data_IF_296475545139
#
_entry.id   IF_296475545139
#
_cell.length_a   1.000
_cell.length_b   1.000
_cell.length_c   1.000
_cell.angle_alpha   90.00
_cell.angle_beta   90.00
_cell.angle_gamma   90.00
#
_symmetry.space_group_name_H-M   'P 1'
#
loop_
_entity.id
_entity.type
_entity.pdbx_description
1 polymer ?
#
# COMPACT_ATOMS: atom_id res chain seq x y z
N UNK A 1 4.55 -1.44 5.82
CA UNK A 1 3.95 -1.55 5.05
C UNK A 1 4.14 -0.27 4.24
N UNK A 2 3.82 0.79 5.23
CA UNK A 2 3.58 2.26 4.37
C UNK A 2 5.50 2.55 3.54
N UNK A 3 6.34 2.22 3.99
CA UNK A 3 7.58 2.62 3.70
C UNK A 3 8.06 1.70 2.53
N UNK A 4 7.68 0.22 2.32
CA UNK A 4 7.27 -0.40 1.38
C UNK A 4 6.39 -0.20 0.10
N UNK A 5 5.36 0.59 0.22
CA UNK A 5 4.61 1.15 -0.57
C UNK A 5 5.29 2.12 -1.05
N UNK A 6 5.66 3.08 -0.34
CA UNK A 6 6.52 4.94 -0.76
C UNK A 6 7.72 4.03 -1.96
N UNK A 7 8.31 2.91 -1.30
CA UNK A 7 9.87 2.39 -2.17
C UNK A 7 9.06 1.91 -3.17
N UNK A 8 8.03 0.99 -3.21
CA UNK A 8 7.93 0.25 -4.12
C UNK A 8 7.15 1.36 -5.38
N UNK A 9 6.55 2.25 -4.75
CA UNK A 9 6.19 3.00 -5.92
C UNK A 9 6.84 3.88 -6.68
N UNK A 10 8.20 4.43 -6.19
CA UNK A 10 9.04 5.15 -6.92
C UNK A 10 9.71 4.04 -7.92
N UNK A 11 9.85 2.93 -7.17
CA UNK A 11 10.27 1.82 -8.29
C UNK A 11 9.39 1.47 -9.49
N UNK A 12 8.38 1.14 -9.13
CA UNK A 12 6.65 1.06 -10.39
C UNK A 12 6.61 2.46 -11.53
N UNK A 13 6.59 3.39 -10.61
CA UNK A 13 6.73 4.68 -11.23
C UNK A 13 8.18 5.13 -12.34
N UNK A 14 9.33 4.52 -11.74
CA UNK A 14 10.22 4.89 -12.72
C UNK A 14 10.30 3.34 -13.91
N UNK A 15 10.05 2.49 -13.57
CA UNK A 15 9.77 1.37 -14.08
C UNK A 15 8.58 1.90 -15.49
N UNK A 16 7.62 2.26 -15.20
CA UNK A 16 6.05 3.07 -16.15
C UNK A 16 6.47 4.31 -16.66
N UNK A 17 7.43 4.70 -16.27
CA UNK A 17 8.50 6.56 -17.26
C UNK A 17 8.89 5.65 -18.38
N UNK A 18 9.31 4.99 -18.02
CA UNK A 18 10.30 4.03 -19.17
C UNK A 18 9.85 3.55 -20.68
N UNK A 19 8.61 3.40 -20.61
CA UNK A 19 7.36 2.87 -21.06
C UNK A 19 7.14 3.65 -22.22
N UNK A 20 7.06 3.65 -23.66
CA UNK A 20 6.52 4.44 -24.36
C UNK A 20 5.23 3.67 -26.00
N UNK A 21 5.80 2.06 -25.54
CA UNK A 21 4.69 1.83 -26.42
C UNK A 21 4.05 0.77 -25.68
N UNK A 22 2.46 0.88 -26.11
CA UNK A 22 1.70 -0.48 -25.13
C UNK A 22 1.14 0.79 -23.60
N UNK A 23 1.66 1.71 -23.59
CA UNK A 23 1.99 2.31 -22.12
C UNK A 23 0.26 1.91 -21.29
N UNK A 24 -0.78 2.94 -22.16
CA UNK A 24 -2.39 2.71 -21.89
C UNK A 24 -3.28 1.39 -21.60
N UNK A 25 -2.48 -0.03 -22.08
CA UNK A 25 -2.79 -1.24 -21.46
C UNK A 25 -2.06 -1.80 -20.17
N UNK A 26 -0.69 -1.51 -20.00
CA UNK A 26 -0.37 -1.96 -19.00
C UNK A 26 -0.56 -0.90 -18.02
N UNK A 27 -0.70 0.35 -18.16
CA UNK A 27 -1.73 1.45 -16.72
C UNK A 27 -3.20 0.94 -16.44
N UNK A 28 -3.72 0.28 -16.96
CA UNK A 28 -5.02 0.10 -16.98
C UNK A 28 -4.62 -1.69 -16.27
N UNK A 29 -3.63 -2.18 -16.89
CA UNK A 29 -3.53 -4.20 -15.90
C UNK A 29 -3.10 -3.05 -14.51
N UNK A 30 -2.10 -2.12 -14.46
CA UNK A 30 -1.18 -1.67 -13.37
C UNK A 30 -2.46 -1.61 -12.16
N UNK A 31 -3.60 -0.65 -12.50
CA UNK A 31 -4.47 -0.10 -12.05
C UNK A 31 -5.72 -1.12 -11.32
N UNK A 32 -5.87 -2.69 -11.96
CA UNK A 32 -6.44 -3.17 -11.54
C UNK A 32 -6.82 -3.85 -9.96
N UNK A 33 -5.29 -4.19 -9.15
CA UNK A 33 -5.77 -4.03 -7.96
C UNK A 33 -6.35 -3.20 -7.28
N UNK A 34 -6.05 -1.34 -7.37
CA UNK A 34 -6.67 -0.79 -6.28
C UNK A 34 -8.68 -0.05 -7.39
N UNK A 35 -8.28 -0.95 -8.48
CA UNK A 35 -10.18 -1.00 -8.53
C UNK A 35 -10.76 -1.57 -7.90
N UNK A 36 -10.22 -3.01 -7.20
CA UNK A 36 -11.07 -4.00 -6.71
C UNK A 36 -11.39 -3.62 -5.41
N UNK A 37 -12.56 -4.06 -5.14
CA UNK A 37 -12.91 -3.87 -3.70
C UNK A 37 -11.87 -4.38 -2.71
N UNK A 38 -12.24 -3.82 -1.61
CA UNK A 38 -11.28 -3.97 -0.41
C UNK A 38 -11.75 -5.70 -0.24
N UNK A 39 -12.62 -6.15 0.19
CA UNK A 39 -13.16 -7.70 0.65
C UNK A 39 -13.17 -8.31 -0.59
N UNK A 40 -12.81 -8.51 -1.59
CA UNK A 40 -12.89 -9.38 -2.84
C UNK A 40 -11.37 -9.17 -2.97
N UNK A 41 -10.32 -8.40 -2.65
CA UNK A 41 -8.88 -8.73 -2.83
C UNK A 41 -8.92 -9.62 -1.88
N UNK A 42 -9.54 -9.12 -0.77
CA UNK A 42 -9.20 -10.01 0.60
C UNK A 42 -9.58 -11.65 0.57
N UNK A 43 -10.23 -11.96 -0.54
CA UNK A 43 -10.74 -13.21 -0.60
C UNK A 43 -10.08 -13.80 -1.95
N UNK A 44 -9.75 -13.13 -2.34
CA UNK A 44 -8.30 -13.88 -3.75
C UNK A 44 -7.67 -13.95 -2.88
N UNK A 45 -6.75 -12.61 -2.23
CA UNK A 45 -5.37 -13.49 -1.55
C UNK A 45 -6.21 -14.64 -0.22
N UNK A 46 -7.09 -14.83 0.28
CA UNK A 46 -7.61 -15.71 1.52
C UNK A 46 -7.27 -17.07 0.32
N UNK A 47 -8.08 -17.25 -0.98
CA UNK A 47 -7.56 -18.27 -1.57
C UNK A 47 -6.27 -18.57 -1.76
N UNK A 48 -5.45 -17.80 -2.13
CA UNK A 48 -4.00 -18.15 -2.56
C UNK A 48 -3.46 -18.33 -1.35
N UNK A 49 -3.32 -18.07 0.02
CA UNK A 49 -2.95 -18.23 1.47
C UNK A 49 -3.75 -19.81 2.01
N UNK A 50 -4.56 -20.53 1.40
CA UNK A 50 -5.62 -20.98 1.74
C UNK A 50 -4.77 -22.63 1.89
N UNK A 51 -4.63 -22.78 3.36
CA UNK A 51 -4.10 -24.19 3.78
C UNK A 51 -4.19 -25.22 3.05
N UNK A 52 -5.33 -25.82 2.60
CA UNK A 52 -6.27 -26.79 2.20
C UNK A 52 -6.06 -26.73 0.47
N UNK A 53 -6.06 -25.33 -0.01
CA UNK A 53 -6.41 -25.52 -1.50
C UNK A 53 -5.54 -24.55 -2.01
N UNK A 54 -4.54 -23.69 -1.39
CA UNK A 54 -4.21 -22.48 -1.67
C UNK A 54 -3.27 -22.80 -3.05
N UNK A 55 -3.25 -21.42 -4.03
CA UNK A 55 -2.27 -21.45 -5.20
C UNK A 55 -0.78 -21.19 -5.08
N UNK A 56 -0.60 -21.00 -3.60
CA UNK A 56 0.75 -20.68 -3.62
C UNK A 56 1.45 -22.38 -2.82
N UNK A 57 0.61 -22.95 -2.36
CA UNK A 57 0.97 -23.92 -1.49
C UNK A 57 1.16 -25.02 -2.60
N UNK A 58 -0.23 -25.35 -3.47
CA UNK A 58 0.30 -25.85 -4.89
C UNK A 58 1.31 -25.72 -5.47
N UNK A 59 1.74 -24.35 -6.00
CA UNK A 59 2.63 -24.21 -6.46
C UNK A 59 4.07 -24.71 -6.08
N UNK A 60 4.44 -24.48 -4.24
CA UNK A 60 5.32 -24.62 -3.67
C UNK A 60 5.44 -26.16 -3.70
N UNK A 61 4.79 -27.03 -3.14
CA UNK A 61 4.58 -28.46 -3.11
C UNK A 61 5.21 -29.37 -4.74
N UNK A 62 4.38 -28.79 -5.79
CA UNK A 62 4.52 -28.88 -7.04
C UNK A 62 6.28 -28.59 -7.69
N UNK A 63 6.85 -28.04 -7.35
CA UNK A 63 8.13 -27.06 -7.89
C UNK A 63 9.24 -27.94 -6.35
N UNK A 64 8.54 -28.65 -5.31
CA UNK A 64 9.54 -29.70 -4.33
C UNK A 64 10.30 -28.83 -2.99
N UNK A 65 9.69 -27.54 -2.90
CA UNK A 65 9.88 -26.43 -1.97
C UNK A 65 9.54 -26.43 -0.66
N UNK A 66 8.39 -27.19 -0.56
CA UNK A 66 7.40 -27.66 0.80
C UNK A 66 7.28 -29.14 0.61
N UNK A 67 7.25 -29.68 1.85
CA UNK A 67 6.92 -31.54 1.56
C UNK A 67 5.15 -31.41 2.03
N UNK A 68 5.07 -30.90 2.41
CA UNK A 68 2.71 -30.49 2.34
C UNK A 68 2.94 -29.24 2.78
N UNK A 69 1.68 -28.84 2.44
CA UNK A 69 0.61 -27.71 2.51
C UNK A 69 0.77 -26.68 3.43
N UNK A 70 1.37 -25.85 4.02
CA UNK A 70 2.02 -24.80 5.13
C UNK A 70 0.40 -23.69 5.41
N UNK A 71 0.34 -24.09 6.91
CA UNK A 71 -0.28 -22.81 7.27
C UNK A 71 0.02 -21.34 7.52
N UNK A 72 -0.13 -20.63 6.12
CA UNK A 72 0.65 -19.25 6.35
C UNK A 72 0.02 -18.15 7.25
N UNK A 73 -0.99 -18.92 7.83
CA UNK A 73 -1.82 -17.55 8.74
C UNK A 73 -1.39 -18.46 10.09
N UNK A 74 -0.41 -19.10 10.41
CA UNK A 74 -0.47 -19.40 12.07
C UNK A 74 -0.25 -19.05 13.11
N UNK A 75 0.10 -17.27 12.71
CA UNK A 75 0.64 -16.69 14.06
C UNK A 75 0.41 -15.55 13.55
N UNK A 76 -0.30 -14.62 14.77
CA UNK A 76 -0.61 -12.95 14.60
C UNK A 76 0.52 -12.46 13.58
N UNK A 77 1.95 -12.33 13.66
CA UNK A 77 2.56 -11.49 13.28
C UNK A 77 2.31 -11.94 12.00
N UNK A 78 2.64 -13.30 10.96
CA UNK A 78 2.64 -13.83 9.99
C UNK A 78 1.72 -13.02 8.84
N UNK A 79 0.04 -13.41 9.54
CA UNK A 79 -1.25 -12.82 9.59
C UNK A 79 -0.84 -11.46 8.98
N UNK A 80 -0.69 -10.49 10.20
CA UNK A 80 -0.87 -9.19 9.87
C UNK A 80 0.23 -8.60 8.64
N UNK A 81 2.06 -9.20 8.61
CA UNK A 81 2.39 -9.64 7.44
C UNK A 81 1.80 -9.55 5.85
N UNK A 82 0.87 -10.27 6.37
CA UNK A 82 0.29 -11.05 4.62
C UNK A 82 -0.87 -9.90 4.60
N UNK A 83 -1.00 -9.72 5.60
CA UNK A 83 -2.35 -8.52 5.45
C UNK A 83 -1.51 -7.07 5.15
N UNK A 84 -0.50 -6.68 5.76
CA UNK A 84 0.19 -5.58 5.45
C UNK A 84 0.66 -5.70 3.73
N UNK A 85 0.79 -7.11 3.06
CA UNK A 85 1.29 -7.45 1.94
C UNK A 85 -0.11 -7.20 0.78
N UNK A 86 -1.37 -7.67 1.09
CA UNK A 86 -2.22 -7.34 0.82
C UNK A 86 -2.41 -6.02 0.52
N UNK A 87 -2.16 -4.95 1.36
CA UNK A 87 -2.36 -3.55 1.14
C UNK A 87 -1.38 -2.63 0.27
N UNK A 88 -0.09 -2.96 0.32
CA UNK A 88 0.64 -2.82 -0.43
C UNK A 88 0.17 -2.79 -1.79
N UNK A 89 0.20 -4.09 -2.53
CA UNK A 89 -0.13 -4.75 -3.77
C UNK A 89 -1.90 -4.34 -4.12
N UNK A 90 -2.83 -3.85 -3.26
CA UNK A 90 -3.78 -2.92 -3.64
C UNK A 90 -3.57 -1.21 -3.74
N UNK A 91 -2.66 -0.89 -3.15
CA UNK A 91 -2.41 0.96 -3.27
C UNK A 91 -1.18 1.25 -3.88
N UNK A 92 -0.24 -0.01 -4.05
CA UNK A 92 0.77 0.40 -5.56
C UNK A 92 0.41 1.07 -6.49
N UNK A 93 -0.20 0.30 -7.17
CA UNK A 93 -0.52 0.83 -8.77
C UNK A 93 -0.96 2.52 -8.96
N UNK A 94 -1.88 2.73 -7.63
CA UNK A 94 -2.06 4.13 -7.57
C UNK A 94 -0.87 5.53 -7.31
N UNK A 95 0.05 4.42 -6.10
CA UNK A 95 1.02 5.17 -5.88
C UNK A 95 1.87 5.75 -6.65
N UNK A 96 1.96 4.49 -7.82
CA UNK A 96 3.35 4.79 -8.63
C UNK A 96 2.76 5.41 -10.10
N UNK A 97 1.43 5.60 -10.16
CA UNK A 97 0.71 6.51 -11.10
C UNK A 97 0.63 8.01 -10.51
N UNK A 98 0.92 8.86 -9.32
CA UNK A 98 1.29 9.18 -8.61
C UNK A 98 2.55 10.13 -8.82
N UNK A 99 3.38 8.72 -8.69
CA UNK A 99 4.90 9.12 -8.81
C UNK A 99 5.06 9.63 -10.63
N UNK A 100 4.57 8.65 -11.47
CA UNK A 100 4.29 8.88 -12.93
C UNK A 100 4.42 9.94 -12.99
N UNK A 101 3.47 10.30 -12.85
CA UNK A 101 2.81 11.98 -13.22
C UNK A 101 4.19 13.07 -13.11
N UNK A 102 4.51 13.24 -11.66
CA UNK A 102 5.70 13.80 -11.44
C UNK A 102 6.58 13.14 -11.92
N UNK A 103 7.06 12.43 -12.40
CA UNK A 103 8.15 12.25 -13.37
C UNK A 103 7.89 12.66 -14.39
N UNK A 104 6.41 13.05 -15.09
CA UNK A 104 6.24 13.31 -16.42
C UNK A 104 6.32 14.72 -16.64
N UNK A 105 6.47 15.76 -15.22
CA UNK A 105 6.25 17.08 -15.17
C UNK A 105 7.96 17.46 -15.40
N UNK A 106 8.71 17.10 -15.26
CA UNK A 106 10.31 17.40 -15.50
C UNK A 106 10.26 17.11 -16.71
N UNK A 107 11.18 18.67 -16.73
CA UNK A 107 11.26 19.02 -17.99
C UNK A 107 12.64 17.94 -18.52
N UNK A 108 12.85 17.30 -20.14
CA UNK A 108 13.42 16.81 -20.24
C UNK A 108 15.13 17.21 -20.58
N UNK A 109 15.40 18.73 -20.61
CA UNK A 109 16.17 19.37 -20.66
C UNK A 109 17.30 19.22 -19.69
N UNK A 110 16.46 19.47 -18.31
CA UNK A 110 17.15 19.10 -17.00
C UNK A 110 17.91 18.08 -17.62
N UNK A 111 17.72 16.75 -17.48
CA UNK A 111 18.46 15.66 -17.97
C UNK A 111 19.59 15.65 -18.74
N UNK A 112 19.25 16.45 -19.53
CA UNK A 112 19.98 16.64 -21.15
C UNK A 112 21.36 17.44 -20.48
N UNK A 113 21.33 18.36 -19.72
CA UNK A 113 21.83 19.18 -19.33
C UNK A 113 22.95 18.79 -18.27
N UNK A 114 22.53 17.88 -17.30
CA UNK A 114 23.29 17.25 -16.23
C UNK A 114 23.74 16.14 -17.16
N UNK A 115 23.70 15.37 -18.46
CA UNK A 115 24.36 14.44 -19.16
C UNK A 115 25.46 15.47 -19.94
N UNK A 116 25.35 16.80 -20.12
CA UNK A 116 26.50 17.70 -21.05
C UNK A 116 27.74 17.62 -19.43
N UNK A 117 26.85 18.20 -18.52
CA UNK A 117 27.61 18.20 -16.96
C UNK A 117 28.60 16.57 -16.71
N UNK A 118 28.53 15.43 -17.02
CA UNK A 118 29.31 14.22 -16.72
C UNK A 118 28.35 13.77 -15.82
N UNK A 119 26.91 14.22 -15.61
CA UNK A 119 26.20 13.28 -14.40
C UNK A 119 25.81 12.07 -15.03
N UNK A 120 26.19 11.06 -14.00
CA UNK A 120 25.96 9.65 -14.29
C UNK A 120 24.14 9.40 -13.63
N UNK A 121 23.12 8.41 -14.48
CA UNK A 121 22.11 8.18 -14.00
C UNK A 121 21.91 8.39 -12.44
N UNK A 122 22.54 7.53 -12.00
CA UNK A 122 22.64 7.96 -10.41
C UNK A 122 22.60 9.12 -9.80
N UNK A 123 23.30 10.32 -10.52
CA UNK A 123 23.15 11.75 -9.82
C UNK A 123 21.97 12.46 -10.45
N UNK A 124 22.04 12.15 -11.90
CA UNK A 124 20.74 12.59 -11.65
C UNK A 124 19.70 12.12 -10.97
N UNK A 125 19.25 10.91 -10.83
CA UNK A 125 18.26 10.57 -9.71
C UNK A 125 18.17 11.33 -8.30
N UNK A 126 19.68 11.17 -7.60
CA UNK A 126 20.09 11.72 -6.60
C UNK A 126 19.62 13.80 -6.29
N UNK A 127 19.88 14.30 -7.80
CA UNK A 127 19.77 15.54 -7.90
C UNK A 127 18.53 16.44 -8.57
N UNK A 128 18.09 15.37 -9.51
CA UNK A 128 17.06 15.87 -10.10
C UNK A 128 15.51 14.79 -10.57
N UNK A 129 15.68 13.76 -10.35
CA UNK A 129 14.42 13.05 -10.03
C UNK A 129 14.09 12.82 -8.47
N UNK A 130 14.97 12.63 -7.42
CA UNK A 130 14.48 12.46 -5.89
C UNK A 130 13.91 14.02 -5.63
N UNK A 131 14.80 14.60 -6.07
CA UNK A 131 14.16 16.24 -5.03
C UNK A 131 12.51 16.35 -5.79
N UNK A 132 12.63 16.25 -7.17
CA UNK A 132 11.11 16.40 -7.68
C UNK A 132 9.92 15.44 -7.25
N UNK A 133 10.09 14.42 -6.58
CA UNK A 133 9.04 13.53 -6.46
C UNK A 133 9.12 13.57 -4.61
N UNK A 134 9.58 13.97 -3.71
CA UNK A 134 9.42 14.15 -2.78
C UNK A 134 8.38 15.07 -2.11
N UNK A 135 7.95 15.77 -2.38
CA UNK A 135 6.25 16.60 -2.27
C UNK A 135 5.31 15.30 -2.91
N UNK A 136 5.46 14.91 -3.71
CA UNK A 136 4.82 13.69 -4.36
C UNK A 136 4.65 12.48 -2.94
N UNK A 137 5.66 12.16 -2.85
CA UNK A 137 6.12 11.09 -1.97
C UNK A 137 5.68 11.75 -0.13
N UNK A 138 5.48 13.06 0.63
CA UNK A 138 4.84 13.02 0.92
C UNK A 138 3.15 13.47 1.05
N UNK A 139 2.75 13.26 -0.23
CA UNK A 139 1.24 13.56 -0.34
C UNK A 139 0.77 11.89 -0.19
N UNK A 140 2.01 10.86 -0.41
CA UNK A 140 1.68 9.46 -0.58
C UNK A 140 1.94 9.06 0.71
N UNK A 141 2.79 9.39 1.43
CA UNK A 141 3.12 8.96 3.13
C UNK A 141 1.67 9.46 3.89
N UNK A 142 1.26 10.80 3.71
CA UNK A 142 -0.08 11.26 4.50
C UNK A 142 -1.15 10.26 3.85
N UNK A 143 -1.54 9.86 2.86
CA UNK A 143 -2.74 9.15 2.36
C UNK A 143 -2.62 7.64 2.88
N UNK A 144 -1.38 7.31 3.07
CA UNK A 144 -1.05 5.84 3.41
C UNK A 144 -1.38 5.76 4.45
N UNK A 145 -0.91 6.58 5.48
CA UNK A 145 -1.09 7.06 7.38
C UNK A 145 -2.70 6.78 7.36
N UNK A 146 -3.48 7.41 6.51
CA UNK A 146 -4.77 7.82 7.09
C UNK A 146 -5.37 6.06 6.79
N UNK A 147 -5.19 5.20 5.88
CA UNK A 147 -5.96 4.41 5.11
C UNK A 147 -5.05 3.58 5.94
N UNK A 148 -3.61 3.29 6.62
CA UNK A 148 -3.59 2.07 7.43
C UNK A 148 -3.96 2.53 9.01
N UNK A 149 -4.40 3.48 9.67
CA UNK A 149 -5.08 3.62 10.66
C UNK A 149 -6.81 3.19 10.83
N UNK A 150 -7.29 3.40 9.54
CA UNK A 150 -8.92 2.97 9.49
C UNK A 150 -8.89 1.82 8.94
N UNK A 151 -7.52 0.45 8.70
CA UNK A 151 -7.85 -0.23 7.82
C UNK A 151 -8.58 -1.63 8.48
N UNK A 152 -9.86 -1.81 8.00
CA UNK A 152 -10.89 -2.48 8.43
C UNK A 152 -10.57 -4.07 7.36
N UNK A 153 -11.84 -4.06 6.30
CA UNK A 153 -12.03 -4.78 5.41
C UNK A 153 -11.16 -5.65 5.44
N UNK A 154 -9.80 -5.38 5.02
CA UNK A 154 -8.90 -6.65 4.55
C UNK A 154 -8.69 -7.30 6.27
N UNK A 155 -8.52 -6.44 6.79
CA UNK A 155 -8.18 -7.52 8.47
C UNK A 155 -10.08 -8.14 8.70
N UNK A 156 -10.70 -7.57 8.48
CA UNK A 156 -12.07 -8.40 8.91
C UNK A 156 -12.17 -9.77 8.21
N UNK A 157 -11.93 -9.47 6.59
CA UNK A 157 -12.05 -10.61 5.49
C UNK A 157 -10.64 -11.78 5.62
N UNK A 158 -9.94 -10.89 5.51
CA UNK A 158 -8.73 -12.20 5.48
C UNK A 158 -8.30 -12.78 6.89
N UNK A 159 -8.20 -11.92 8.18
CA UNK A 159 -7.84 -12.42 9.69
C UNK A 159 -9.27 -12.91 10.45
N UNK A 160 -10.48 -12.83 9.77
CA UNK A 160 -11.21 -12.83 10.47
C UNK A 160 -11.94 -12.19 11.84
N UNK A 161 -12.50 -13.28 12.74
CA UNK A 161 -12.72 -12.55 14.17
C UNK A 161 -11.50 -12.83 15.26
N UNK A 162 -10.05 -13.15 14.66
CA UNK A 162 -8.99 -13.22 15.57
C UNK A 162 -8.41 -12.07 16.16
N UNK A 163 -8.61 -12.44 17.83
CA UNK A 163 -8.37 -11.31 18.44
C UNK A 163 -6.66 -11.12 18.60
N UNK A 164 -5.91 -11.68 17.96
CA UNK A 164 -4.58 -11.33 17.96
C UNK A 164 -4.39 -10.40 16.79
N UNK A 165 -4.97 -10.05 15.77
CA UNK A 165 -5.03 -9.40 14.44
C UNK A 165 -5.79 -7.95 14.67
N UNK A 166 -6.65 -7.54 15.02
CA UNK A 166 -7.66 -6.88 15.20
C UNK A 166 -6.84 -5.55 15.23
N UNK A 167 -7.35 -4.66 14.29
CA UNK A 167 -7.01 -3.32 14.43
C UNK A 167 -8.13 -2.67 15.41
N UNK A 168 -8.03 -1.14 15.70
CA UNK A 168 -8.89 -0.52 16.35
C UNK A 168 -9.73 -0.01 15.95
N UNK A 169 -10.12 -0.27 14.78
CA UNK A 169 -11.15 0.04 14.04
C UNK A 169 -12.31 -1.26 13.65
N UNK A 170 -11.70 -2.55 13.50
CA UNK A 170 -11.89 -3.74 13.94
C UNK A 170 -12.49 -3.84 15.20
N UNK A 171 -11.90 -3.96 16.24
CA UNK A 171 -12.15 -3.93 17.51
C UNK A 171 -13.28 -2.74 17.94
N UNK A 172 -13.68 -1.57 17.60
CA UNK A 172 -14.58 -0.63 17.73
C UNK A 172 -16.28 -1.54 17.12
N UNK A 173 -16.05 -2.02 15.50
CA UNK A 173 -17.08 -2.66 15.30
C UNK A 173 -17.29 -3.81 16.09
N UNK A 174 -16.30 -4.87 16.40
CA UNK A 174 -16.55 -5.78 17.83
C UNK A 174 -17.40 -5.17 18.69
N UNK A 175 -17.17 -4.59 19.44
CA UNK A 175 -17.92 -3.87 20.51
C UNK A 175 -18.99 -3.32 20.21
N UNK A 176 -19.30 -2.89 19.50
CA UNK A 176 -20.72 -2.03 19.09
C UNK A 176 -21.64 -2.73 18.16
N UNK A 177 -21.03 -3.79 17.60
CA UNK A 177 -21.74 -4.59 16.78
C UNK A 177 -22.06 -6.06 17.03
N UNK A 178 -20.95 -6.68 17.82
CA UNK A 178 -21.36 -8.27 18.18
C UNK A 178 -21.06 -8.12 19.77
N UNK A 179 -20.57 -7.55 20.35
CA UNK A 179 -20.56 -7.28 21.61
C UNK A 179 -22.06 -6.34 22.23
N UNK A 180 -22.59 -5.62 21.52
CA UNK A 180 -23.71 -4.44 21.86
C UNK A 180 -23.41 -3.45 22.69
N UNK A 181 -21.91 -3.11 23.05
CA UNK A 181 -21.65 -2.09 23.72
C UNK A 181 -21.72 -0.73 22.69
N UNK A 182 -22.49 -0.83 22.66
CA UNK A 182 -22.32 0.87 21.78
C UNK A 182 -21.86 2.02 22.49
N UNK A 183 -21.85 2.23 23.61
CA UNK A 183 -21.02 2.68 24.14
C UNK A 183 -19.32 3.04 23.97
N UNK A 184 -18.75 2.02 24.18
CA UNK A 184 -17.25 1.42 23.98
C UNK A 184 -17.17 1.64 22.48
N UNK A 185 -17.63 1.07 22.02
CA UNK A 185 -17.37 0.85 20.46
C UNK A 185 -17.57 2.17 19.57
N UNK A 186 -18.20 3.19 20.46
CA UNK A 186 -18.70 4.77 19.93
C UNK A 186 -17.55 5.49 20.38
N UNK A 187 -17.01 5.27 21.29
CA UNK A 187 -15.58 5.63 22.18
C UNK A 187 -14.37 5.74 21.35
N UNK A 188 -14.04 4.43 21.04
CA UNK A 188 -12.51 3.66 19.71
C UNK A 188 -13.01 4.55 18.99
N UNK A 189 -14.37 4.48 18.53
CA UNK A 189 -14.71 5.47 16.91
C UNK A 189 -14.25 6.89 16.73
N UNK A 190 -14.58 7.35 17.94
CA UNK A 190 -13.92 9.08 18.39
C UNK A 190 -12.95 9.22 18.62
N UNK A 191 -11.99 8.40 19.31
CA UNK A 191 -10.43 8.03 19.26
C UNK A 191 -10.03 8.09 17.34
N UNK A 192 -10.27 7.29 17.19
CA UNK A 192 -9.80 7.25 15.68
C UNK A 192 -10.11 8.06 15.16
N UNK A 193 -11.09 8.95 14.53
CA UNK A 193 -11.39 10.15 14.48
C UNK A 193 -10.67 11.56 14.55
N UNK A 194 -10.08 11.22 16.26
CA UNK A 194 -9.31 12.20 16.69
C UNK A 194 -7.82 12.22 15.82
N UNK A 195 -7.68 11.20 16.28
CA UNK A 195 -5.95 10.99 15.36
C UNK A 195 -6.42 10.86 13.89
N UNK A 196 -6.86 10.61 13.19
CA UNK A 196 -7.09 11.00 11.85
C UNK A 196 -7.29 12.26 11.63
N UNK A 197 -7.71 13.37 11.90
CA UNK A 197 -7.71 14.55 11.99
C UNK A 197 -6.29 15.07 12.78
N UNK A 198 -6.22 14.42 13.75
CA UNK A 198 -4.63 15.41 14.35
C UNK A 198 -3.64 14.79 13.01
N UNK A 199 -3.48 13.55 12.81
CA UNK A 199 -2.45 13.28 11.59
C UNK A 199 -2.90 14.12 10.13
N UNK A 200 -4.32 14.40 9.54
CA UNK A 200 -4.69 14.92 8.36
C UNK A 200 -3.63 16.62 9.12
N UNK A 201 -4.27 17.30 9.82
CA UNK A 201 -3.31 18.34 9.87
C UNK A 201 -2.33 18.73 10.61
N UNK A 202 -1.47 17.43 10.84
CA UNK A 202 0.17 17.50 10.72
C UNK A 202 0.53 17.89 9.52
N UNK A 203 0.01 16.85 8.32
CA UNK A 203 0.15 17.01 7.33
C UNK A 203 0.31 18.08 6.39
N UNK A 204 -0.82 18.46 6.41
CA UNK A 204 -1.43 20.11 5.22
C UNK A 204 -0.45 20.84 6.00
N UNK A 205 -0.16 21.24 7.30
CA UNK A 205 0.62 22.44 8.03
C UNK A 205 2.15 21.76 7.23
N UNK A 206 2.55 20.77 7.26
CA UNK A 206 3.97 20.42 6.57
C UNK A 206 3.92 21.21 5.35
N UNK A 207 2.96 20.07 4.43
CA UNK A 207 2.81 20.80 2.96
C UNK A 207 2.84 22.02 3.17
N UNK A 208 2.10 22.86 3.25
CA UNK A 208 1.93 24.38 2.87
C UNK A 208 2.95 25.27 3.16
N UNK A 209 3.70 24.49 4.05
CA UNK A 209 5.11 25.44 4.94
C UNK A 209 6.45 25.27 3.19
N UNK A 210 6.48 24.08 2.46
CA UNK A 210 6.86 23.46 1.24
C UNK A 210 6.70 24.40 -0.04
N UNK A 211 5.64 25.00 -0.15
CA UNK A 211 5.04 26.08 -1.26
C UNK A 211 5.31 27.50 -0.62
#
# INVERSE_FOLDING_TARGET
MIVISVIGAIILGLILSGIRRGRGLLLAVVILPWALPPVVNSLLWGNIFSPTYGALNALLYKIGIIDSYVVWTNSAFVTINLICLILVWKYLPLMAIMVLATLQSIPEELYEAARIDGADPYRSFLHITLPAIVPTMAIILSISSIVAINVFDEIYVFARFRADTRSLAMEAYMRAFKFLDLGYGSAIAYILLIIGISFSILYLKNLYKEI
#
